data_IF_623929974961
#
_entry.id   IF_623929974961
#
_cell.length_a   1.000
_cell.length_b   1.000
_cell.length_c   1.000
_cell.angle_alpha   90.00
_cell.angle_beta   90.00
_cell.angle_gamma   90.00
#
_symmetry.space_group_name_H-M   'P 1'
#
loop_
_entity.id
_entity.type
_entity.pdbx_description
1 polymer ?
#
# COMPACT_ATOMS: atom_id res chain seq x y z
N UNK A 1 9.83 -4.09 25.50
CA UNK A 1 8.90 -2.77 24.43
C UNK A 1 8.44 -3.10 22.76
N UNK A 2 9.65 -4.48 22.12
CA UNK A 2 9.00 -4.90 20.85
C UNK A 2 7.41 -5.34 20.63
N UNK A 3 6.73 -5.98 22.00
CA UNK A 3 5.18 -6.16 21.14
C UNK A 3 4.82 -4.75 21.07
N UNK A 4 5.02 -3.95 21.77
CA UNK A 4 3.95 -2.50 21.27
C UNK A 4 4.01 -2.05 19.71
N UNK A 5 5.54 -2.25 18.99
CA UNK A 5 5.62 -1.23 18.22
C UNK A 5 4.80 -2.62 17.09
N UNK A 6 5.07 -3.95 17.15
CA UNK A 6 4.75 -4.95 16.35
C UNK A 6 3.39 -4.51 16.16
N UNK A 7 2.13 -5.04 17.12
CA UNK A 7 1.10 -4.67 17.41
C UNK A 7 0.77 -3.65 17.06
N UNK A 8 0.91 -2.20 16.87
CA UNK A 8 1.07 -0.96 16.10
C UNK A 8 0.97 -1.42 14.89
N UNK A 9 2.23 -1.79 14.10
CA UNK A 9 2.29 -1.86 12.51
C UNK A 9 0.96 -2.83 12.25
N UNK A 10 0.76 -4.03 12.71
CA UNK A 10 -0.23 -5.30 12.62
C UNK A 10 -2.02 -4.21 12.66
N UNK A 11 -1.80 -3.80 13.44
CA UNK A 11 -3.50 -2.78 13.56
C UNK A 11 -3.74 -1.98 12.28
N UNK A 12 -2.73 -0.81 12.26
CA UNK A 12 -2.64 0.24 11.39
C UNK A 12 -2.86 -0.47 9.68
N UNK A 13 -2.09 -1.15 9.87
CA UNK A 13 -1.71 -2.53 8.54
C UNK A 13 -3.64 -2.94 8.61
N UNK A 14 -4.33 -3.51 9.30
CA UNK A 14 -5.21 -4.05 9.42
C UNK A 14 -6.25 -2.73 8.89
N UNK A 15 -6.03 -1.82 9.76
CA UNK A 15 -6.87 -0.45 9.37
C UNK A 15 -7.14 0.10 7.36
N UNK A 16 -5.97 -0.35 7.43
CA UNK A 16 -5.23 0.65 6.01
C UNK A 16 -6.40 -0.95 5.15
N UNK A 17 -5.93 -1.67 4.95
CA UNK A 17 -6.25 -2.65 3.69
C UNK A 17 -7.68 -3.15 4.27
N UNK A 18 -8.28 -3.20 5.26
CA UNK A 18 -9.88 -2.91 5.82
C UNK A 18 -10.66 -1.77 5.08
N UNK A 19 -9.85 -0.15 4.89
CA UNK A 19 -10.77 0.73 4.49
C UNK A 19 -10.74 0.59 2.98
N UNK A 20 -9.20 -0.21 2.41
CA UNK A 20 -9.21 0.16 1.00
C UNK A 20 -10.19 -0.79 0.20
N UNK A 21 -9.94 -2.02 1.07
CA UNK A 21 -11.40 -3.32 0.27
C UNK A 21 -12.65 -2.85 0.49
N UNK A 22 -13.30 -1.80 1.61
CA UNK A 22 -14.61 -1.33 1.64
C UNK A 22 -14.73 -0.48 0.65
N UNK A 23 -13.85 0.49 0.48
CA UNK A 23 -13.76 1.63 -1.01
C UNK A 23 -13.73 1.25 -2.30
N UNK A 24 -12.95 0.30 -2.44
CA UNK A 24 -12.66 -0.75 -3.37
C UNK A 24 -14.08 -1.67 -3.69
N UNK A 25 -14.18 -2.25 -3.10
CA UNK A 25 -15.38 -3.05 -2.74
C UNK A 25 -17.05 -2.25 -3.36
N UNK A 26 -17.17 -0.95 -2.94
CA UNK A 26 -18.06 -0.35 -3.00
C UNK A 26 -18.33 0.35 -4.63
N UNK A 27 -17.05 0.87 -5.16
CA UNK A 27 -16.52 1.68 -6.10
C UNK A 27 -16.93 0.07 -7.43
N UNK A 28 -16.48 -0.85 -7.11
CA UNK A 28 -16.57 -2.13 -7.78
C UNK A 28 -18.18 -2.47 -8.33
N UNK A 29 -18.69 -2.56 -6.45
CA UNK A 29 -20.48 -2.75 -7.07
C UNK A 29 -21.09 -1.60 -7.80
N UNK A 30 -20.51 -0.49 -7.50
CA UNK A 30 -21.18 0.67 -8.00
C UNK A 30 -21.21 0.54 -9.79
N UNK A 31 -19.77 0.09 -10.15
CA UNK A 31 -19.26 0.31 -11.68
C UNK A 31 -20.21 -0.74 -12.37
N UNK A 32 -19.88 -2.15 -12.14
CA UNK A 32 -20.35 -3.62 -12.19
C UNK A 32 -22.15 -3.91 -12.23
N UNK A 33 -22.96 -3.07 -11.17
CA UNK A 33 -24.13 -2.97 -10.91
C UNK A 33 -25.03 -1.63 -11.53
N UNK A 34 -24.22 -0.71 -11.68
CA UNK A 34 -24.86 0.39 -11.97
C UNK A 34 -26.06 0.74 -10.91
N UNK A 35 -25.85 0.16 -9.62
CA UNK A 35 -27.14 0.39 -8.93
C UNK A 35 -27.52 1.75 -8.33
N UNK A 36 -28.29 1.97 -8.40
CA UNK A 36 -28.87 3.89 -7.92
C UNK A 36 -29.11 3.36 -6.45
N UNK A 37 -29.22 2.35 -5.53
CA UNK A 37 -29.26 2.10 -4.69
C UNK A 37 -28.62 2.89 -3.65
N UNK A 38 -29.24 3.78 -2.80
CA UNK A 38 -29.06 4.47 -1.68
C UNK A 38 -27.15 4.61 -1.69
N UNK A 39 -27.27 5.75 -2.30
CA UNK A 39 -24.93 6.28 -1.86
C UNK A 39 -25.08 6.07 -0.50
N UNK A 40 -23.84 5.03 0.17
CA UNK A 40 -23.66 4.92 1.30
C UNK A 40 -23.23 6.49 1.66
N UNK A 41 -23.60 6.72 2.76
CA UNK A 41 -23.94 8.41 2.78
C UNK A 41 -22.50 8.81 2.57
N UNK A 42 -22.72 9.80 2.33
CA UNK A 42 -21.25 10.97 1.58
C UNK A 42 -20.35 11.22 2.87
N UNK A 43 -21.11 10.94 4.12
CA UNK A 43 -20.02 11.42 4.99
C UNK A 43 -19.38 9.82 5.03
N UNK A 44 -19.73 8.46 5.76
CA UNK A 44 -19.38 7.40 5.41
C UNK A 44 -18.27 7.19 4.30
N UNK A 45 -18.15 7.51 3.22
CA UNK A 45 -17.39 7.49 2.52
C UNK A 45 -16.10 8.58 2.58
N UNK A 46 -16.34 9.65 3.01
CA UNK A 46 -15.58 10.68 3.80
C UNK A 46 -14.30 10.10 4.99
N UNK A 47 -15.24 9.56 6.02
CA UNK A 47 -14.54 8.88 6.75
C UNK A 47 -13.77 7.90 6.53
N UNK A 48 -14.21 7.47 5.76
CA UNK A 48 -13.57 6.01 5.34
C UNK A 48 -12.22 6.58 4.50
N UNK A 49 -12.16 7.60 3.38
CA UNK A 49 -11.21 8.20 2.70
C UNK A 49 -10.35 8.87 3.92
N UNK A 50 -10.35 9.32 4.75
CA UNK A 50 -10.03 9.76 6.19
C UNK A 50 -8.78 9.05 6.67
N UNK A 51 -9.23 7.84 7.33
CA UNK A 51 -8.77 6.73 7.41
C UNK A 51 -7.98 6.02 6.97
N UNK A 52 -8.22 6.05 5.77
CA UNK A 52 -7.23 5.07 4.79
C UNK A 52 -5.69 6.03 4.65
N UNK A 53 -6.25 7.56 4.36
CA UNK A 53 -4.86 8.81 4.46
C UNK A 53 -4.48 8.32 5.54
N UNK A 54 -4.96 8.26 6.76
CA UNK A 54 -4.01 8.78 7.94
C UNK A 54 -3.40 7.31 8.27
N UNK A 55 -3.89 5.94 7.94
CA UNK A 55 -3.35 4.31 7.87
C UNK A 55 -2.58 4.28 7.10
N UNK A 56 -2.87 4.89 5.72
CA UNK A 56 -1.68 4.88 4.65
C UNK A 56 -0.70 5.50 4.85
N UNK A 57 -0.65 6.57 5.55
CA UNK A 57 0.62 7.70 5.92
C UNK A 57 1.05 6.98 7.05
N UNK A 58 0.62 6.72 7.97
CA UNK A 58 1.79 5.82 9.62
C UNK A 58 2.00 4.71 8.75
N UNK A 59 1.23 3.65 7.66
CA UNK A 59 1.98 2.83 7.74
C UNK A 59 3.20 3.01 6.21
N UNK A 60 3.42 4.00 5.79
CA UNK A 60 4.35 4.35 4.53
C UNK A 60 5.64 4.66 5.77
N UNK A 61 5.44 5.51 6.92
CA UNK A 61 6.44 5.67 8.02
C UNK A 61 6.98 3.93 8.39
N UNK A 62 6.19 3.67 9.03
CA UNK A 62 6.79 2.18 9.29
C UNK A 62 6.83 1.31 8.90
N UNK A 63 6.60 1.14 7.75
CA UNK A 63 7.39 0.57 6.36
C UNK A 63 8.73 0.93 6.15
N UNK A 64 9.97 1.38 6.94
CA UNK A 64 10.97 1.20 6.71
C UNK A 64 11.31 0.09 5.60
N UNK A 65 12.17 1.05 4.75
CA UNK A 65 12.90 -0.40 4.16
C UNK A 65 13.92 -1.42 4.84
N UNK A 66 13.89 -2.24 4.71
CA UNK A 66 14.65 -3.38 5.28
C UNK A 66 15.85 -2.67 4.99
N UNK A 67 16.42 -2.96 6.28
CA UNK A 67 18.21 -2.69 6.31
C UNK A 67 19.00 -2.86 5.21
N UNK A 68 18.88 -4.00 4.22
CA UNK A 68 18.95 -5.03 3.53
C UNK A 68 18.75 -4.14 2.19
N UNK A 69 17.78 -3.08 2.06
CA UNK A 69 17.63 -2.69 0.42
C UNK A 69 18.35 -1.41 0.60
N UNK A 70 19.36 -0.89 1.39
CA UNK A 70 20.14 0.36 1.58
C UNK A 70 20.40 0.96 0.24
N UNK A 71 20.76 0.70 -0.81
CA UNK A 71 20.77 1.06 -2.04
C UNK A 71 19.79 1.08 -3.02
N UNK A 72 18.73 0.48 -2.55
CA UNK A 72 17.04 0.68 -3.22
C UNK A 72 16.22 1.42 -2.46
N UNK A 73 16.58 1.83 -1.56
CA UNK A 73 15.64 2.62 -0.55
C UNK A 73 15.11 3.40 -0.35
N UNK A 74 15.44 4.45 -1.46
CA UNK A 74 14.97 5.93 -2.33
C UNK A 74 14.15 5.37 -3.30
N UNK A 75 14.28 4.51 -3.69
CA UNK A 75 13.32 3.75 -5.09
C UNK A 75 12.11 3.24 -4.46
N UNK A 76 12.29 2.72 -3.23
CA UNK A 76 11.20 2.06 -2.62
C UNK A 76 10.52 3.21 -1.95
N UNK A 77 10.92 3.46 -1.66
CA UNK A 77 9.89 4.61 -0.35
C UNK A 77 9.47 6.08 -1.35
N UNK A 78 10.10 6.28 -2.56
CA UNK A 78 9.59 6.87 -3.68
C UNK A 78 7.94 6.69 -4.28
N UNK A 79 8.45 4.78 -4.93
CA UNK A 79 7.27 4.16 -5.11
C UNK A 79 5.68 3.94 -3.89
N UNK A 80 6.04 3.63 -2.56
CA UNK A 80 5.22 3.93 -1.85
C UNK A 80 4.34 5.54 -1.65
N UNK A 81 5.27 6.14 -1.93
CA UNK A 81 4.89 7.76 -1.72
C UNK A 81 3.76 8.02 -3.16
N UNK A 82 4.37 7.55 -4.18
CA UNK A 82 3.51 7.82 -5.34
C UNK A 82 2.57 6.91 -5.51
N UNK A 83 2.51 5.50 -4.74
CA UNK A 83 0.99 4.90 -4.51
C UNK A 83 0.13 5.53 -3.46
N UNK A 84 0.94 6.29 -2.49
CA UNK A 84 -0.02 7.23 -1.56
C UNK A 84 -0.47 7.95 -2.16
N UNK A 85 0.20 9.12 -2.84
CA UNK A 85 -0.64 10.20 -3.16
C UNK A 85 -1.49 10.30 -4.41
N UNK A 86 -1.49 9.09 -5.26
CA UNK A 86 -2.13 8.42 -6.32
C UNK A 86 -3.56 7.90 -5.33
N UNK A 87 -3.38 7.30 -4.52
CA UNK A 87 -4.63 6.55 -4.21
C UNK A 87 -5.26 7.76 -3.17
N UNK A 88 -4.88 8.94 -2.69
CA UNK A 88 -5.43 9.67 -1.88
C UNK A 88 -5.97 10.90 -3.46
N UNK A 89 -5.53 11.21 -4.32
CA UNK A 89 -5.70 12.07 -5.53
C UNK A 89 -7.61 11.11 -6.02
N UNK A 90 -6.84 9.85 -5.87
CA UNK A 90 -8.17 9.57 -7.41
C UNK A 90 -9.52 8.66 -6.31
N UNK A 91 -8.86 8.16 -5.08
CA UNK A 91 -10.04 7.77 -4.00
C UNK A 91 -10.94 8.35 -3.58
N UNK A 92 -10.61 9.91 -3.11
CA UNK A 92 -10.64 10.79 -2.15
C UNK A 92 -12.08 11.41 -3.11
N UNK A 93 -13.32 11.94 -2.08
CA UNK A 93 -14.34 12.48 -2.86
C UNK A 93 -13.51 14.04 -3.85
N UNK A 94 -12.62 14.54 -3.17
CA UNK A 94 -12.37 14.97 -4.14
C UNK A 94 -12.01 15.22 -5.62
N UNK A 95 -11.57 13.81 -6.42
CA UNK A 95 -11.85 13.53 -7.28
C UNK A 95 -13.02 13.82 -8.41
N UNK A 96 -14.22 13.86 -7.72
CA UNK A 96 -15.13 14.25 -8.50
C UNK A 96 -15.53 15.85 -8.21
N UNK A 97 -14.55 16.53 -8.15
CA UNK A 97 -14.23 18.40 -8.16
C UNK A 97 -14.40 18.44 -9.35
N UNK A 98 -13.01 17.39 -10.14
CA UNK A 98 -12.79 17.63 -11.12
C UNK A 98 -13.21 17.06 -12.55
N UNK A 99 -14.29 16.08 -12.33
CA UNK A 99 -14.05 15.12 -13.61
C UNK A 99 -15.85 14.86 -13.13
N UNK A 100 -17.15 14.26 -14.43
CA UNK A 100 -17.95 13.58 -13.50
C UNK A 100 -18.24 13.01 -13.30
N UNK A 101 -19.63 12.23 -12.34
CA UNK A 101 -19.59 11.74 -11.54
C UNK A 101 -18.95 10.21 -12.18
N UNK A 102 -19.69 9.83 -13.52
CA UNK A 102 -19.22 8.93 -13.86
C UNK A 102 -18.05 8.37 -14.85
N UNK A 103 -17.48 9.55 -15.18
CA UNK A 103 -16.20 9.41 -15.58
C UNK A 103 -15.15 8.89 -14.50
N UNK A 104 -15.09 10.47 -13.35
CA UNK A 104 -14.47 9.74 -12.07
C UNK A 104 -14.70 8.23 -11.44
N UNK A 105 -15.86 8.05 -11.58
CA UNK A 105 -16.07 6.02 -11.18
C UNK A 105 -15.29 5.52 -12.29
N UNK A 106 -15.39 5.45 -13.61
CA UNK A 106 -14.59 4.52 -14.32
C UNK A 106 -13.12 4.78 -14.36
N UNK A 107 -12.45 5.84 -14.21
CA UNK A 107 -10.70 6.32 -13.55
C UNK A 107 -11.00 5.25 -12.23
N UNK A 108 -11.61 5.50 -11.19
CA UNK A 108 -11.09 4.71 -9.97
C UNK A 108 -11.42 3.49 -10.07
N UNK A 109 -12.47 2.75 -11.15
CA UNK A 109 -12.39 1.41 -11.09
C UNK A 109 -10.96 0.60 -11.77
N UNK A 110 -10.81 1.65 -12.66
CA UNK A 110 -9.28 1.25 -13.71
C UNK A 110 -8.41 0.89 -12.72
N UNK A 111 -8.15 2.37 -11.90
CA UNK A 111 -7.22 2.66 -10.87
C UNK A 111 -6.90 1.29 -9.84
N UNK A 112 -8.05 0.84 -9.04
CA UNK A 112 -8.44 -0.27 -8.24
C UNK A 112 -7.95 -1.47 -8.66
N UNK A 113 -8.59 -1.97 -10.29
CA UNK A 113 -8.16 -3.12 -10.80
C UNK A 113 -6.89 -2.94 -11.22
N UNK A 114 -5.91 -1.82 -11.76
CA UNK A 114 -4.62 -1.80 -11.63
C UNK A 114 -3.73 -2.26 -10.81
N UNK A 115 -4.02 -1.61 -9.72
CA UNK A 115 -3.47 -1.60 -8.27
C UNK A 115 -3.52 -3.01 -7.68
N UNK A 116 -5.16 -3.59 -7.59
CA UNK A 116 -5.33 -5.22 -7.28
C UNK A 116 -3.93 -6.27 -7.80
N UNK A 117 -3.89 -5.77 -9.54
CA UNK A 117 -2.88 -6.25 -9.89
C UNK A 117 -1.52 -6.40 -9.72
N UNK A 118 -0.88 -5.07 -9.37
CA UNK A 118 0.43 -4.40 -9.44
C UNK A 118 1.06 -4.66 -8.08
N UNK A 119 -0.05 -4.72 -7.18
CA UNK A 119 0.17 -4.68 -5.80
C UNK A 119 1.11 -6.04 -5.43
N UNK A 120 0.47 -6.75 -5.50
CA UNK A 120 1.82 -8.38 -5.73
C UNK A 120 2.73 -8.61 -6.21
N UNK A 121 2.75 -7.88 -7.45
CA UNK A 121 4.27 -8.01 -8.26
C UNK A 121 5.09 -6.99 -7.47
N UNK A 122 4.62 -6.21 -7.17
CA UNK A 122 6.02 -5.17 -6.09
C UNK A 122 6.01 -5.93 -5.07
N UNK A 123 5.16 -6.52 -4.69
CA UNK A 123 5.79 -7.15 -3.08
C UNK A 123 6.25 -8.36 -3.79
N UNK A 124 6.30 -9.22 -4.53
CA UNK A 124 7.55 -10.01 -4.70
C UNK A 124 8.80 -9.42 -5.53
N UNK A 125 8.52 -8.43 -6.21
CA UNK A 125 10.00 -7.60 -6.75
C UNK A 125 10.95 -7.39 -5.11
N UNK A 126 9.98 -6.66 -3.86
CA UNK A 126 10.54 -6.78 -2.81
C UNK A 126 11.01 -7.60 -2.39
N UNK A 127 10.63 -8.77 -2.25
CA UNK A 127 10.83 -10.33 -1.54
C UNK A 127 12.14 -10.98 -2.35
N UNK A 128 11.96 -11.25 -3.83
CA UNK A 128 12.89 -11.05 -4.51
C UNK A 128 14.07 -10.58 -4.23
N UNK A 129 14.82 -9.55 -4.08
CA UNK A 129 15.39 -8.40 -4.06
C UNK A 129 15.63 -8.92 -2.36
N UNK A 130 14.84 -8.66 -1.55
CA UNK A 130 15.64 -9.04 -0.24
C UNK A 130 16.35 -10.35 0.22
N UNK A 131 15.58 -11.34 -0.89
CA UNK A 131 16.20 -12.72 -0.86
C UNK A 131 17.56 -12.70 -1.11
N UNK A 132 17.78 -12.43 -2.23
CA UNK A 132 19.16 -12.57 -3.19
C UNK A 132 20.10 -11.58 -2.27
N UNK A 133 19.89 -10.50 -1.64
CA UNK A 133 21.42 -9.92 -1.03
C UNK A 133 21.05 -10.93 0.65
N UNK A 134 20.59 -11.88 0.96
CA UNK A 134 20.50 -12.31 2.53
C UNK A 134 21.53 -13.73 1.60
N UNK A 135 21.96 -14.20 0.93
CA UNK A 135 22.17 -15.09 0.45
C UNK A 135 24.02 -14.85 0.73
N UNK A 136 24.43 -13.25 0.03
CA UNK A 136 25.47 -13.06 -0.32
C UNK A 136 26.15 -12.17 1.05
N UNK A 137 25.20 -11.96 1.80
CA UNK A 137 25.68 -11.59 3.40
C UNK A 137 25.96 -13.03 3.99
N UNK A 138 25.06 -14.07 4.04
CA UNK A 138 25.56 -15.02 4.71
C UNK A 138 26.64 -15.82 4.33
N UNK A 139 27.04 -15.85 2.91
CA UNK A 139 28.13 -16.22 2.59
C UNK A 139 29.30 -15.63 3.16
N UNK A 140 29.75 -14.15 2.89
CA UNK A 140 30.68 -13.38 3.58
C UNK A 140 30.74 -13.65 4.71
N UNK A 141 30.16 -13.80 5.85
CA UNK A 141 30.01 -14.47 6.96
C UNK A 141 30.84 -15.51 7.24
N UNK A 142 30.22 -16.91 6.56
CA UNK A 142 31.01 -17.43 6.52
C UNK A 142 32.65 -17.60 5.95
N UNK A 143 32.94 -17.05 5.08
CA UNK A 143 34.31 -16.93 4.62
C UNK A 143 35.23 -16.12 5.51
N UNK A 144 34.18 -15.23 6.15
CA UNK A 144 35.18 -14.09 7.20
C UNK A 144 35.56 -15.09 8.43
N UNK A 145 34.63 -15.92 8.74
CA UNK A 145 34.50 -16.68 10.10
C UNK A 145 35.91 -18.01 9.88
N UNK A 146 35.88 -18.60 8.80
CA UNK A 146 36.76 -19.55 8.05
C UNK A 146 38.58 -18.82 8.70
N UNK A 147 38.69 -17.48 7.62
CA UNK A 147 39.53 -16.38 8.09
C UNK A 147 40.15 -16.50 9.37
N UNK A 148 39.16 -16.33 10.04
CA UNK A 148 40.03 -16.40 11.44
C UNK A 148 40.34 -17.53 12.09
N UNK A 149 39.93 -18.65 11.76
CA UNK A 149 40.05 -19.87 12.09
C UNK A 149 41.69 -21.09 11.99
N UNK A 150 41.98 -19.77 10.57
CA UNK A 150 43.22 -20.24 10.39
C UNK A 150 44.72 -19.39 11.27
#
# INVERSE_FOLDING_TARGET
MYNRLFWSKYIFRVFHISTITIISGNIIWKYLFSSQNEDPSKLIQWVLSFIMIISGFINTILLDPKNKMKQHSKQWIGMMHTKLILSIIIMTPIFNQIFDDHLALEIRFIFIVFWILISPFLRFYREAWSEHHRGQHTQLQMVQFEQIQE
#
